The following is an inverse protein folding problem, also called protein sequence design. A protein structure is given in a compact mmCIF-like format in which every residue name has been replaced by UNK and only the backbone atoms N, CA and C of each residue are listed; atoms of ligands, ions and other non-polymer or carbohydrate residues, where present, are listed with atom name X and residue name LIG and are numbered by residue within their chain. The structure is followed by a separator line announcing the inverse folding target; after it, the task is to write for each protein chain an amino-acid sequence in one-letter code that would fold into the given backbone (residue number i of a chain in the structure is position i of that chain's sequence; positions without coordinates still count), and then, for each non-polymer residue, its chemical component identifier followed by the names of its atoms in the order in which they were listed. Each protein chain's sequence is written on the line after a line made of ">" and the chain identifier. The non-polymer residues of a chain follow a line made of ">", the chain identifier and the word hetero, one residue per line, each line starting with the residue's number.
data_IF_956302579946
#
_entry.id   IF_956302579946
#
_cell.length_a   1.000
_cell.length_b   1.000
_cell.length_c   1.000
_cell.angle_alpha   90.00
_cell.angle_beta   90.00
_cell.angle_gamma   90.00
#
_symmetry.space_group_name_H-M   'P 1'
#
loop_
_entity.id
_entity.type
_entity.pdbx_description
1 polymer ?
#
# COMPACT_ATOMS: atom_id res chain seq x y z
N UNK A 1 14.28 13.14 14.99
CA UNK A 1 13.05 12.44 15.66
C UNK A 1 12.54 11.55 13.84
N UNK A 2 12.23 10.02 14.52
CA UNK A 2 11.52 9.01 13.85
C UNK A 2 9.92 9.48 13.72
N UNK A 3 9.79 9.27 12.31
CA UNK A 3 7.92 9.16 12.04
C UNK A 3 7.96 7.59 11.27
N UNK A 4 6.43 7.12 11.60
CA UNK A 4 6.40 6.04 11.21
C UNK A 4 4.93 6.66 10.88
N UNK A 5 4.06 6.30 9.89
CA UNK A 5 3.09 6.78 9.10
C UNK A 5 2.19 5.72 8.50
N UNK A 6 1.18 4.52 9.22
CA UNK A 6 0.35 3.52 9.09
C UNK A 6 -1.23 4.30 8.46
N UNK A 7 -1.41 3.45 7.73
CA UNK A 7 -2.90 3.72 7.39
C UNK A 7 -3.30 1.97 6.70
N UNK A 8 -4.86 1.92 7.22
CA UNK A 8 -5.46 0.66 6.49
C UNK A 8 -6.70 0.56 6.65
N UNK A 9 -7.76 0.00 5.37
CA UNK A 9 -8.89 -0.08 6.16
C UNK A 9 -9.21 1.53 5.60
N UNK A 10 -8.87 1.78 4.10
CA UNK A 10 -9.34 3.21 3.92
C UNK A 10 -9.68 3.11 1.97
N UNK A 11 -10.62 3.72 2.44
CA UNK A 11 -11.25 3.50 0.51
C UNK A 11 -10.85 4.42 -0.12
N UNK A 12 -10.49 6.07 0.24
CA UNK A 12 -9.84 6.98 -0.75
C UNK A 12 -8.69 7.82 -0.18
N UNK A 13 -8.25 8.76 -0.37
CA UNK A 13 -7.08 9.55 -0.40
C UNK A 13 -7.38 10.93 -0.57
N UNK A 14 -7.17 12.22 0.28
CA UNK A 14 -6.82 13.31 0.11
C UNK A 14 -5.27 14.08 -0.11
N UNK A 15 -5.38 15.28 -0.02
CA UNK A 15 -3.84 15.98 0.21
C UNK A 15 -3.79 16.20 1.87
N UNK A 16 -4.56 16.04 2.18
CA UNK A 16 -4.22 15.90 4.09
C UNK A 16 -3.85 14.54 4.71
N UNK A 17 -4.19 13.34 4.11
CA UNK A 17 -3.09 12.53 4.32
C UNK A 17 -2.14 12.33 3.94
N UNK A 18 -1.94 12.53 2.27
CA UNK A 18 -0.53 12.62 1.95
C UNK A 18 0.64 13.62 2.72
N UNK A 19 -0.38 14.78 3.09
CA UNK A 19 0.89 15.52 4.17
C UNK A 19 1.26 14.61 5.10
N UNK A 20 -0.04 13.88 5.90
CA UNK A 20 0.17 13.13 7.16
C UNK A 20 1.48 12.37 7.11
N UNK A 21 1.93 11.63 5.52
CA UNK A 21 2.78 10.93 5.51
C UNK A 21 3.87 11.02 4.79
N UNK A 22 3.93 12.21 4.75
CA UNK A 22 5.27 13.08 3.56
C UNK A 22 6.36 13.09 5.24
N UNK A 23 7.40 12.82 4.31
CA UNK A 23 9.14 12.55 5.26
C UNK A 23 8.90 12.11 6.20
N UNK A 24 8.30 10.74 5.86
CA UNK A 24 7.97 9.18 7.33
C UNK A 24 9.43 8.86 7.12
N UNK A 25 9.93 7.99 7.89
CA UNK A 25 10.96 7.33 8.04
C UNK A 25 10.44 5.74 6.95
N UNK A 26 9.62 5.51 7.78
CA UNK A 26 8.59 3.86 7.14
C UNK A 26 6.78 4.65 6.52
N UNK A 27 6.60 4.13 6.02
CA UNK A 27 5.20 4.58 5.30
C UNK A 27 4.63 2.72 5.30
N UNK A 28 3.73 2.88 6.04
CA UNK A 28 2.95 1.05 5.60
C UNK A 28 1.26 1.77 5.47
N UNK A 29 1.18 0.81 4.55
CA UNK A 29 -0.15 1.27 3.66
C UNK A 29 -0.86 0.07 2.83
N UNK A 30 -2.18 0.31 3.21
CA UNK A 30 -3.01 -0.93 2.58
C UNK A 30 -2.74 -0.70 1.07
N UNK A 31 -2.83 -2.64 0.65
CA UNK A 31 -2.91 -2.54 -0.73
C UNK A 31 -3.50 -3.83 -1.21
N UNK A 32 -4.97 -3.48 -0.87
CA UNK A 32 -5.73 -5.05 -0.09
C UNK A 32 -6.27 -5.65 -1.53
N UNK A 33 -6.34 -5.27 -2.82
CA UNK A 33 -6.70 -5.58 -3.78
C UNK A 33 -6.35 -5.83 -4.97
N UNK A 34 -6.60 -6.48 -6.07
CA UNK A 34 -5.98 -6.12 -7.60
C UNK A 34 -7.84 -6.01 -8.04
N UNK A 35 -7.94 -5.23 -9.19
CA UNK A 35 -8.85 -5.05 -9.90
C UNK A 35 -9.35 -6.38 -10.72
N UNK A 36 -8.74 -6.82 -11.16
CA UNK A 36 -8.47 -8.18 -11.94
C UNK A 36 -9.64 -9.57 -11.30
N UNK A 37 -8.48 -9.30 -10.20
CA UNK A 37 -8.52 -10.27 -9.07
C UNK A 37 -9.97 -10.28 -8.63
N UNK A 38 -10.26 -9.48 -8.06
CA UNK A 38 -11.34 -8.73 -7.56
C UNK A 38 -12.66 -9.19 -8.08
N UNK A 39 -12.43 -8.98 -9.48
CA UNK A 39 -13.91 -9.20 -10.32
C UNK A 39 -13.63 -10.94 -10.88
N UNK A 40 -12.67 -11.61 -10.56
CA UNK A 40 -12.84 -12.88 -10.78
C UNK A 40 -13.51 -13.50 -9.50
N UNK A 41 -13.39 -13.01 -8.16
CA UNK A 41 -13.86 -13.63 -7.30
C UNK A 41 -15.25 -14.02 -6.87
N UNK A 42 -16.32 -15.24 -6.74
CA UNK A 42 -17.42 -15.58 -6.34
C UNK A 42 -18.32 -14.60 -5.45
N UNK A 43 -17.46 -13.95 -5.00
CA UNK A 43 -18.13 -12.37 -4.09
C UNK A 43 -19.43 -11.73 -5.36
N UNK A 44 -20.85 -11.32 -4.08
CA UNK A 44 -21.35 -10.74 -5.00
C UNK A 44 -21.56 -9.23 -5.36
N UNK A 45 -21.61 -8.66 -6.48
CA UNK A 45 -21.43 -7.46 -6.82
C UNK A 45 -21.37 -6.42 -5.68
N UNK A 46 -22.21 -6.40 -5.08
CA UNK A 46 -22.53 -5.48 -3.94
C UNK A 46 -21.60 -5.62 -3.08
N UNK A 47 -20.74 -6.30 -2.40
CA UNK A 47 -19.80 -7.15 -1.95
C UNK A 47 -18.54 -6.16 -2.47
N UNK A 48 -18.66 -6.60 -3.65
CA UNK A 48 -17.08 -6.03 -4.68
C UNK A 48 -17.25 -4.87 -4.78
N UNK A 49 -18.25 -3.96 -4.80
CA UNK A 49 -18.30 -2.49 -4.52
C UNK A 49 -18.30 -2.10 -3.88
N UNK A 50 -18.71 -2.80 -2.67
CA UNK A 50 -18.71 -2.25 -1.05
C UNK A 50 -16.61 -2.16 -0.77
N UNK A 51 -16.21 -3.33 -1.16
CA UNK A 51 -15.00 -3.29 -1.24
C UNK A 51 -14.01 -2.74 -1.57
N UNK A 52 -14.18 -2.15 -2.87
CA UNK A 52 -13.93 -0.73 -3.72
C UNK A 52 -13.68 0.61 -2.77
N UNK A 53 -15.17 0.88 -1.85
CA UNK A 53 -15.26 1.64 -1.33
C UNK A 53 -14.53 2.12 -0.35
N UNK A 54 -13.94 1.26 0.74
CA UNK A 54 -13.75 1.13 1.74
C UNK A 54 -12.18 0.55 1.99
N UNK A 55 -11.76 0.06 1.08
CA UNK A 55 -10.33 -0.36 0.96
C UNK A 55 -9.49 0.27 -0.45
N UNK A 56 -7.99 0.19 -0.10
CA UNK A 56 -7.62 0.53 -1.10
C UNK A 56 -6.97 -0.44 -2.15
N UNK A 57 -6.98 -0.04 -3.21
CA UNK A 57 -6.69 -1.70 -4.67
C UNK A 57 -4.92 -1.56 -4.37
N UNK A 58 -3.96 -1.94 -5.34
CA UNK A 58 -2.46 -1.46 -5.66
C UNK A 58 -2.43 -0.61 -6.39
N UNK A 59 -3.25 -0.21 -7.46
CA UNK A 59 -3.40 0.92 -7.82
C UNK A 59 -3.34 2.40 -6.72
N UNK A 60 -4.45 2.26 -6.43
CA UNK A 60 -4.47 3.29 -5.00
C UNK A 60 -3.29 3.33 -4.50
N UNK A 61 -2.82 2.51 -3.56
CA UNK A 61 -1.62 2.06 -3.43
C UNK A 61 -0.41 3.21 -3.63
N UNK A 62 -0.13 2.59 -5.29
CA UNK A 62 1.25 2.66 -5.82
C UNK A 62 0.93 4.48 -5.82
N UNK A 63 -0.75 4.85 -6.10
CA UNK A 63 -0.77 6.29 -6.40
C UNK A 63 0.11 7.21 -5.35
N UNK A 64 -1.20 6.94 -4.57
CA UNK A 64 -0.60 7.07 -2.71
C UNK A 64 0.73 7.34 -2.62
N UNK A 65 1.75 6.24 -2.76
CA UNK A 65 2.99 6.18 -2.00
C UNK A 65 4.10 6.92 -3.24
N UNK A 66 3.49 7.34 -4.31
CA UNK A 66 4.20 8.24 -5.48
C UNK A 66 4.11 9.85 -4.61
N UNK A 67 2.54 9.78 -4.90
CA UNK A 67 2.28 11.44 -4.44
C UNK A 67 3.01 12.12 -2.96
N UNK A 68 2.56 10.69 -1.96
CA UNK A 68 3.96 10.96 -0.39
C UNK A 68 5.12 11.32 -0.38
N UNK A 69 5.67 10.65 -1.69
CA UNK A 69 7.30 10.88 -2.49
C UNK A 69 7.44 12.34 -2.74
N UNK A 70 6.85 12.64 -3.92
CA UNK A 70 6.30 14.03 -4.82
C UNK A 70 6.58 15.16 -3.64
N UNK A 71 5.84 14.89 -2.78
CA UNK A 71 5.65 15.25 -1.22
C UNK A 71 6.75 15.91 -0.24
N UNK A 72 7.25 14.69 -0.24
CA UNK A 72 8.64 14.42 0.79
C UNK A 72 9.58 15.28 0.35
N UNK A 73 10.44 15.68 1.13
CA UNK A 73 11.50 16.44 1.19
C UNK A 73 13.01 15.12 0.91
N UNK A 74 12.53 13.95 1.85
CA UNK A 74 13.32 12.86 1.98
C UNK A 74 12.01 11.99 1.88
N UNK A 75 13.22 10.61 0.85
CA UNK A 75 12.21 9.16 0.67
C UNK A 75 12.14 9.08 2.21
N UNK A 76 11.08 7.86 2.09
CA UNK A 76 11.28 6.43 2.82
C UNK A 76 12.13 5.74 3.13
N UNK A 77 12.69 5.30 4.39
CA UNK A 77 14.01 3.98 3.89
C UNK A 77 12.70 2.86 3.81
N UNK A 78 11.43 2.62 4.17
CA UNK A 78 10.75 1.75 3.64
C UNK A 78 9.66 1.80 3.68
N UNK A 79 8.79 0.72 2.46
CA UNK A 79 7.42 1.03 2.53
C UNK A 79 6.75 -0.36 2.45
N UNK A 80 5.64 -0.75 3.65
CA UNK A 80 5.11 -1.94 3.43
C UNK A 80 3.73 -1.79 3.15
N UNK A 81 3.27 -2.69 2.04
CA UNK A 81 2.04 -2.82 1.94
C UNK A 81 1.01 -4.00 2.74
N UNK A 82 0.33 -3.63 3.56
CA UNK A 82 -0.40 -3.84 4.54
C UNK A 82 -1.78 -4.77 3.99
N UNK A 83 -2.59 -5.49 4.55
CA UNK A 83 -4.06 -5.33 4.63
C UNK A 83 -4.08 -6.37 2.99
N UNK A 84 -3.06 -7.01 2.25
CA UNK A 84 -3.01 -7.89 1.12
C UNK A 84 -4.63 -8.71 1.23
N UNK A 85 -5.55 -8.89 0.77
CA UNK A 85 -6.59 -9.38 0.72
C UNK A 85 -6.31 -11.17 0.23
N UNK A 86 -6.43 -12.26 0.92
CA UNK A 86 -5.98 -13.56 0.24
C UNK A 86 -7.10 -14.32 -0.54
N UNK A 87 -8.15 -13.11 -1.39
CA UNK A 87 -9.17 -13.86 -1.99
C UNK A 87 -9.08 -13.19 -3.62
N UNK A 88 -8.72 -11.32 -3.41
CA UNK A 88 -9.16 -10.95 -4.64
C UNK A 88 -7.28 -10.25 -4.67
N UNK A 89 -6.14 -10.62 -4.17
CA UNK A 89 -4.67 -10.10 -4.41
C UNK A 89 -3.74 -11.39 -4.47
N UNK A 90 -2.83 -11.13 -4.53
CA UNK A 90 -1.24 -11.96 -4.03
C UNK A 90 0.02 -10.89 -3.75
N UNK A 91 0.76 -11.24 -2.27
CA UNK A 91 2.00 -10.37 -1.89
C UNK A 91 2.60 -10.33 -3.33
N UNK A 92 2.83 -10.78 -4.15
CA UNK A 92 3.66 -10.79 -5.85
C UNK A 92 2.97 -9.71 -6.97
N UNK A 93 1.30 -9.77 -6.92
CA UNK A 93 1.06 -8.88 -7.63
C UNK A 93 1.03 -7.23 -6.86
N UNK A 94 0.45 -6.89 -5.62
CA UNK A 94 0.92 -5.95 -4.96
C UNK A 94 2.12 -5.65 -5.22
N UNK A 95 2.88 -6.67 -5.11
CA UNK A 95 4.71 -5.52 -4.90
C UNK A 95 5.21 -5.03 -6.21
N UNK A 96 4.68 -6.01 -7.39
CA UNK A 96 4.85 -5.65 -8.86
C UNK A 96 3.74 -4.69 -9.01
N UNK A 97 2.53 -4.18 -8.92
CA UNK A 97 2.28 -2.85 -9.14
C UNK A 97 2.98 -1.51 -8.89
N UNK A 98 3.25 -1.71 -7.19
CA UNK A 98 3.95 -0.71 -6.47
C UNK A 98 5.23 -0.42 -7.32
N UNK A 99 6.07 -1.53 -7.80
CA UNK A 99 7.34 -1.65 -8.18
C UNK A 99 7.22 -0.83 -9.88
N UNK A 100 6.38 -1.21 -10.35
CA UNK A 100 6.00 -0.64 -12.17
C UNK A 100 5.77 0.76 -11.73
N UNK A 101 4.64 1.16 -10.82
CA UNK A 101 4.63 2.94 -10.45
C UNK A 101 5.93 3.24 -9.98
N UNK A 102 6.59 3.43 -9.05
CA UNK A 102 7.60 3.85 -8.73
C UNK A 102 9.10 3.41 -9.81
N UNK A 103 9.04 3.04 -10.00
CA UNK A 103 10.61 2.83 -11.72
C UNK A 103 11.51 2.21 -10.39
N UNK A 104 12.62 2.19 -11.37
CA UNK A 104 13.92 1.77 -10.60
C UNK A 104 14.61 3.08 -10.12
N UNK A 105 15.33 2.74 -8.53
CA UNK A 105 16.27 3.86 -8.10
C UNK A 105 15.36 4.82 -7.46
N UNK A 106 14.13 4.59 -6.57
CA UNK A 106 13.33 5.09 -5.52
C UNK A 106 13.94 4.85 -4.26
N UNK A 107 15.11 4.14 -3.99
CA UNK A 107 16.02 3.82 -2.70
C UNK A 107 14.69 3.30 -0.96
N UNK A 108 13.98 2.99 -1.16
CA UNK A 108 13.08 2.70 -0.18
C UNK A 108 13.15 0.89 -0.60
N UNK A 109 13.41 0.51 1.11
CA UNK A 109 12.93 -0.96 0.78
C UNK A 109 11.79 -1.15 0.41
N UNK A 110 10.59 -2.61 -0.17
CA UNK A 110 9.55 -2.85 0.33
C UNK A 110 9.29 -3.76 0.66
N UNK A 111 8.65 -4.09 1.66
CA UNK A 111 7.69 -5.26 2.32
C UNK A 111 6.20 -5.20 1.88
N UNK A 112 6.44 -6.57 1.97
CA UNK A 112 4.89 -6.75 2.42
C UNK A 112 4.52 -7.49 3.69
N UNK A 113 3.17 -7.91 3.99
CA UNK A 113 2.41 -8.35 5.27
C UNK A 113 2.12 -9.38 4.83
N UNK A 114 2.11 -10.68 5.78
CA UNK A 114 1.06 -11.79 5.35
C UNK A 114 0.33 -12.56 6.81
N UNK A 115 -0.83 -12.94 6.19
CA UNK A 115 -1.91 -12.98 6.98
C UNK A 115 -1.46 -14.22 8.14
N UNK A 116 -0.76 -15.41 7.57
CA UNK A 116 -0.30 -16.73 8.14
C UNK A 116 1.28 -16.85 8.68
N UNK A 117 1.98 -15.59 8.29
CA UNK A 117 3.44 -15.76 8.66
C UNK A 117 3.98 -14.28 9.17
N UNK A 118 4.76 -13.75 9.96
CA UNK A 118 5.41 -12.80 10.22
C UNK A 118 6.44 -12.28 9.18
N UNK A 119 6.31 -11.32 8.85
CA UNK A 119 6.97 -10.21 8.10
C UNK A 119 8.34 -9.93 8.47
N UNK A 120 9.41 -9.90 7.53
CA UNK A 120 10.82 -9.87 7.48
C UNK A 120 10.88 -8.70 9.01
N UNK A 121 11.78 -8.71 9.68
CA UNK A 121 11.80 -7.38 10.76
C UNK A 121 12.80 -6.76 9.97
N UNK A 122 12.13 -5.35 10.51
CA UNK A 122 12.30 -3.91 9.70
C UNK A 122 13.28 -3.36 11.03
N UNK A 123 14.49 -2.53 10.96
CA UNK A 123 15.35 -1.84 11.75
C UNK A 123 15.66 -0.63 11.16
N UNK A 124 15.51 0.62 11.93
CA UNK A 124 15.89 2.07 11.58
C UNK A 124 15.95 2.21 13.04
N UNK A 125 17.30 2.63 13.22
CA UNK A 125 18.54 3.44 12.38
C UNK A 125 19.04 4.79 12.67
#
# INVERSE_FOLDING_TARGET
>A
MRKVAIATDIGDYDAALVRRFADSDVVIIESNYDEVMLDRTERPQWLKDRIREVHFSNDQCACFVCDVLGRSRRAPRVIVQAHVSQESNTVATARDHLRSKLGHGHGAKLVQTYHLRESELITID
#
